data_IF_961354114796
#
_entry.id   IF_961354114796
#
_cell.length_a   1.000
_cell.length_b   1.000
_cell.length_c   1.000
_cell.angle_alpha   90.00
_cell.angle_beta   90.00
_cell.angle_gamma   90.00
#
_symmetry.space_group_name_H-M   'P 1'
#
loop_
_entity.id
_entity.type
_entity.pdbx_description
1 polymer ?
#
# COMPACT_ATOMS: atom_id res chain seq x y z
N UNK A 1 0.26 31.66 7.31
CA UNK A 1 -0.59 30.97 7.53
C UNK A 1 -0.82 29.73 6.35
N UNK A 2 -0.35 28.09 6.57
CA UNK A 2 -0.38 27.72 5.73
C UNK A 2 -1.84 26.54 5.69
N UNK A 3 -2.40 26.38 4.40
CA UNK A 3 -3.67 25.52 3.99
C UNK A 3 -3.14 24.70 3.91
N UNK A 4 -3.26 24.00 4.75
CA UNK A 4 -3.11 22.54 4.73
C UNK A 4 -4.61 21.82 3.82
N UNK A 5 -4.66 22.10 2.93
CA UNK A 5 -5.58 21.08 2.32
C UNK A 5 -5.43 20.04 2.12
N UNK A 6 -5.60 19.36 3.19
CA UNK A 6 -5.43 17.61 3.21
C UNK A 6 -5.90 17.13 1.92
N UNK A 7 -4.79 16.37 1.43
CA UNK A 7 -5.28 15.10 0.64
C UNK A 7 -6.54 14.17 1.28
N UNK A 8 -7.87 14.85 1.49
CA UNK A 8 -8.41 13.92 1.37
C UNK A 8 -9.22 13.46 -0.31
N UNK A 9 -8.70 12.18 -0.66
CA UNK A 9 -9.48 11.45 -1.30
C UNK A 9 -9.69 12.09 -2.81
N UNK A 10 -9.03 12.49 -3.41
CA UNK A 10 -9.21 13.64 -5.07
C UNK A 10 -10.30 12.18 -5.57
N UNK A 11 -10.34 10.77 -5.05
CA UNK A 11 -10.83 10.12 -5.95
C UNK A 11 -12.33 9.85 -5.25
N UNK A 12 -12.99 10.00 -4.10
CA UNK A 12 -13.94 10.34 -3.64
C UNK A 12 -14.60 11.65 -3.80
N UNK A 13 -14.25 12.76 -4.07
CA UNK A 13 -14.62 13.67 -4.51
C UNK A 13 -14.79 13.64 -6.21
N UNK A 14 -14.06 12.96 -6.92
CA UNK A 14 -14.50 12.41 -8.60
C UNK A 14 -15.45 11.60 -8.62
N UNK A 15 -15.82 10.98 -7.67
CA UNK A 15 -16.65 9.22 -7.94
C UNK A 15 -18.29 10.64 -7.54
N UNK A 16 -18.33 11.26 -6.60
CA UNK A 16 -19.47 12.24 -6.56
C UNK A 16 -20.04 13.06 -7.63
N UNK A 17 -19.02 13.32 -8.04
CA UNK A 17 -19.26 14.59 -9.36
C UNK A 17 -19.61 13.74 -10.53
N UNK A 18 -18.82 12.33 -11.19
CA UNK A 18 -19.51 11.97 -11.95
C UNK A 18 -20.91 11.64 -12.10
N UNK A 19 -21.07 11.16 -10.52
CA UNK A 19 -22.69 10.54 -11.04
C UNK A 19 -24.02 12.11 -11.32
N UNK A 20 -23.51 12.88 -10.73
CA UNK A 20 -24.10 14.14 -10.76
C UNK A 20 -23.81 15.51 -11.80
N UNK A 21 -22.80 15.33 -12.29
CA UNK A 21 -22.54 16.15 -13.82
C UNK A 21 -22.33 16.15 -15.38
N UNK A 22 -23.39 15.82 -15.25
CA UNK A 22 -23.05 15.93 -17.01
C UNK A 22 -22.06 17.51 -17.63
N UNK A 23 -21.32 17.30 -18.54
CA UNK A 23 -20.35 18.57 -18.53
C UNK A 23 -21.02 20.12 -19.15
N UNK A 24 -22.05 19.99 -18.76
CA UNK A 24 -22.89 21.03 -19.45
C UNK A 24 -22.16 22.79 -19.39
N UNK A 25 -22.13 23.39 -18.10
CA UNK A 25 -21.79 24.35 -18.06
C UNK A 25 -19.77 23.99 -17.73
N UNK A 26 -19.27 24.67 -18.57
CA UNK A 26 -17.69 25.15 -18.68
C UNK A 26 -17.47 27.03 -18.09
N UNK A 27 -16.46 26.67 -17.79
CA UNK A 27 -15.78 28.02 -16.96
C UNK A 27 -13.91 28.08 -18.08
N UNK A 28 -14.16 29.46 -18.86
CA UNK A 28 -12.97 29.52 -19.14
C UNK A 28 -11.46 29.93 -18.24
N UNK A 29 -10.02 29.39 -18.59
CA UNK A 29 -9.11 29.62 -17.60
C UNK A 29 -8.66 30.41 -18.51
N UNK A 30 -7.63 31.48 -17.89
CA UNK A 30 -6.21 32.41 -17.86
C UNK A 30 -6.03 32.19 -19.72
N UNK A 31 -5.81 30.30 -19.41
CA UNK A 31 -5.42 29.59 -20.14
C UNK A 31 -5.94 29.83 -21.53
N UNK A 32 -7.02 30.33 -21.87
CA UNK A 32 -7.91 29.68 -22.62
C UNK A 32 -9.17 28.46 -22.77
N UNK A 33 -8.47 27.58 -21.56
CA UNK A 33 -8.84 26.22 -21.75
C UNK A 33 -10.22 26.21 -21.10
N UNK A 34 -11.50 25.53 -21.30
CA UNK A 34 -12.86 25.22 -21.05
C UNK A 34 -12.77 23.78 -20.09
N UNK A 35 -12.96 24.33 -18.64
CA UNK A 35 -13.25 23.28 -17.63
C UNK A 35 -14.40 23.14 -16.91
N UNK A 36 -14.84 22.03 -16.28
CA UNK A 36 -15.44 22.45 -15.30
C UNK A 36 -15.37 22.95 -13.58
N UNK A 37 -16.42 24.06 -13.30
CA UNK A 37 -15.97 24.40 -12.20
C UNK A 37 -15.35 23.67 -10.85
N UNK A 38 -15.45 22.32 -11.08
CA UNK A 38 -14.64 21.40 -10.22
C UNK A 38 -14.05 20.94 -10.00
N UNK A 39 -12.95 21.33 -11.15
CA UNK A 39 -11.74 21.19 -11.91
C UNK A 39 -10.98 22.50 -11.82
N UNK A 40 -11.35 23.40 -11.40
CA UNK A 40 -10.65 24.75 -11.57
C UNK A 40 -10.47 25.48 -9.91
N UNK A 41 -9.15 26.39 -9.74
CA UNK A 41 -9.03 26.91 -8.33
C UNK A 41 -9.54 28.27 -8.73
N UNK A 42 -9.22 29.24 -7.89
CA UNK A 42 -9.68 30.80 -7.47
C UNK A 42 -8.69 31.05 -6.50
N UNK A 43 -8.13 31.72 -7.24
CA UNK A 43 -6.67 32.76 -6.83
C UNK A 43 -7.56 33.82 -5.71
N UNK A 44 -7.27 33.95 -4.42
CA UNK A 44 -7.95 35.09 -3.76
C UNK A 44 -6.59 36.28 -4.58
N UNK A 45 -5.10 36.17 -4.57
CA UNK A 45 -4.38 37.36 -4.61
C UNK A 45 -5.00 37.81 -5.84
N UNK A 46 -5.42 36.74 -6.89
CA UNK A 46 -5.24 37.66 -8.35
C UNK A 46 -6.63 37.98 -8.82
N UNK A 47 -8.23 37.34 -8.13
CA UNK A 47 -9.20 37.54 -8.22
C UNK A 47 -9.54 37.24 -9.38
N UNK A 48 -8.69 35.87 -10.28
CA UNK A 48 -9.00 35.31 -10.83
C UNK A 48 -9.21 33.65 -10.93
N UNK A 49 -9.24 32.26 -12.32
CA UNK A 49 -10.13 31.43 -12.25
C UNK A 49 -8.71 31.01 -12.72
N UNK A 50 -7.56 29.67 -12.44
CA UNK A 50 -6.94 29.03 -12.59
C UNK A 50 -7.26 27.52 -12.88
N UNK A 51 -6.73 27.03 -14.04
CA UNK A 51 -7.24 25.54 -13.92
C UNK A 51 -5.78 24.70 -13.27
N UNK A 52 -5.53 23.36 -13.43
CA UNK A 52 -5.15 22.76 -12.87
C UNK A 52 -3.53 22.50 -13.46
N UNK A 53 -3.41 23.39 -14.84
CA UNK A 53 -2.62 23.37 -15.45
C UNK A 53 -2.02 24.39 -15.07
N UNK A 54 -2.16 25.76 -15.19
CA UNK A 54 -1.86 27.00 -14.25
C UNK A 54 -1.58 27.49 -13.21
N UNK A 55 -1.69 26.31 -12.42
CA UNK A 55 -0.95 26.33 -10.96
C UNK A 55 0.05 24.95 -10.84
N UNK A 56 0.77 25.86 -9.88
CA UNK A 56 2.30 24.68 -9.96
C UNK A 56 1.48 23.43 -8.50
N UNK A 57 2.27 22.49 -9.06
CA UNK A 57 1.74 20.69 -7.94
C UNK A 57 3.14 20.69 -6.76
N UNK A 58 2.99 20.64 -5.70
CA UNK A 58 3.83 20.29 -4.68
C UNK A 58 3.62 19.31 -4.19
N UNK A 59 4.71 18.41 -3.87
CA UNK A 59 4.72 17.59 -3.02
C UNK A 59 4.74 17.61 -1.80
N UNK A 60 3.33 17.44 -1.08
CA UNK A 60 3.29 17.60 0.93
C UNK A 60 3.63 16.42 1.15
N UNK A 61 3.65 15.22 1.10
CA UNK A 61 3.85 14.10 2.03
C UNK A 61 3.57 12.62 0.79
N UNK A 62 4.61 11.76 1.50
CA UNK A 62 4.59 10.47 1.12
C UNK A 62 4.18 9.79 2.03
N UNK A 63 3.11 8.66 1.32
CA UNK A 63 2.26 7.83 2.08
C UNK A 63 1.95 6.20 1.76
N UNK A 64 1.90 4.93 2.12
CA UNK A 64 1.71 3.68 1.51
C UNK A 64 -0.20 3.97 2.10
N UNK A 65 -0.70 3.45 0.64
CA UNK A 65 -2.19 3.13 0.34
C UNK A 65 -2.86 2.42 1.16
N UNK A 66 -2.36 1.16 1.46
CA UNK A 66 -2.68 -0.12 1.97
C UNK A 66 -2.01 0.15 3.30
N UNK A 67 -1.05 0.89 3.96
CA UNK A 67 -0.55 0.51 5.46
C UNK A 67 -1.03 1.96 6.10
N UNK A 68 -1.73 3.05 5.46
CA UNK A 68 -2.26 4.28 5.74
C UNK A 68 -0.88 5.22 6.56
N UNK A 69 0.23 4.88 6.33
CA UNK A 69 1.39 5.52 6.99
C UNK A 69 2.01 6.36 5.82
N UNK A 70 2.42 7.75 7.09
CA UNK A 70 3.08 9.02 6.00
C UNK A 70 4.60 8.43 6.37
N UNK A 71 5.39 8.01 5.15
CA UNK A 71 6.92 8.51 5.09
C UNK A 71 7.67 9.75 5.07
N UNK A 72 8.11 9.77 5.83
CA UNK A 72 9.68 10.89 5.32
C UNK A 72 10.06 11.16 4.56
N UNK A 73 9.98 12.00 3.79
CA UNK A 73 10.62 12.06 2.35
C UNK A 73 12.39 11.55 1.95
N UNK A 74 12.67 11.51 2.96
CA UNK A 74 14.28 11.25 3.41
C UNK A 74 13.87 9.63 3.16
N UNK A 75 13.52 9.23 4.00
CA UNK A 75 13.41 7.20 3.85
C UNK A 75 12.41 6.77 2.46
N UNK A 76 11.19 7.72 1.82
CA UNK A 76 10.95 7.21 0.95
C UNK A 76 11.85 7.65 -0.45
N UNK A 77 12.91 8.31 -0.12
CA UNK A 77 14.18 8.28 -1.37
C UNK A 77 14.90 7.24 -1.04
N UNK A 78 15.30 6.42 0.26
CA UNK A 78 16.07 5.90 0.41
C UNK A 78 15.32 4.47 0.18
N UNK A 79 13.88 4.14 0.32
CA UNK A 79 13.35 2.77 0.11
C UNK A 79 12.63 3.08 -1.23
N UNK A 80 13.07 3.65 -2.25
CA UNK A 80 13.11 4.43 -3.79
C UNK A 80 11.73 3.99 -3.73
N UNK A 81 10.84 4.64 -2.71
CA UNK A 81 8.99 5.53 -3.17
C UNK A 81 8.10 4.08 -2.48
N UNK A 82 8.69 2.76 -1.62
CA UNK A 82 8.19 1.99 -1.76
C UNK A 82 8.00 1.79 0.26
N UNK A 83 6.85 1.25 0.17
CA UNK A 83 6.62 0.82 1.64
C UNK A 83 7.67 -0.45 2.28
N UNK A 84 8.43 -0.95 3.78
CA UNK A 84 8.98 -1.96 4.01
C UNK A 84 8.27 -3.16 4.62
N UNK A 85 6.58 -2.93 4.53
CA UNK A 85 5.65 -4.02 5.10
C UNK A 85 5.20 -4.15 3.88
N UNK A 86 4.58 -3.73 2.94
CA UNK A 86 3.15 -3.84 1.96
C UNK A 86 4.02 -4.34 1.07
N UNK A 87 3.53 -5.52 -0.06
CA UNK A 87 3.90 -6.01 -0.38
C UNK A 87 2.80 -6.29 -1.98
N UNK A 88 3.29 -6.00 -3.61
CA UNK A 88 2.53 -6.36 -4.33
C UNK A 88 2.39 -7.58 -4.85
N UNK A 89 1.68 -8.23 -5.60
CA UNK A 89 1.19 -9.73 -6.27
C UNK A 89 2.20 -9.66 -7.43
N UNK A 90 2.79 -10.22 -7.92
CA UNK A 90 4.05 -10.20 -9.23
C UNK A 90 3.06 -10.40 -10.49
N UNK A 91 1.86 -11.16 -10.20
CA UNK A 91 0.63 -11.45 -11.61
C UNK A 91 -0.53 -10.96 -11.74
N UNK A 92 -0.88 -10.26 -10.76
CA UNK A 92 -1.91 -9.28 -10.76
C UNK A 92 -1.62 -7.85 -9.63
N UNK A 93 -0.69 -7.63 -9.53
CA UNK A 93 -0.42 -6.18 -8.73
C UNK A 93 -1.53 -5.95 -7.44
N UNK A 94 -2.12 -6.54 -6.94
CA UNK A 94 -2.78 -6.74 -5.77
C UNK A 94 -1.66 -6.66 -4.50
N UNK A 95 -2.04 -5.67 -3.14
CA UNK A 95 -1.45 -5.95 -2.34
C UNK A 95 -1.29 -7.45 -1.89
N UNK A 96 -0.68 -8.02 -1.56
CA UNK A 96 -0.42 -9.09 -0.64
C UNK A 96 -0.85 -9.18 0.97
N UNK A 97 -0.99 -10.00 1.07
CA UNK A 97 -1.15 -10.40 2.88
C UNK A 97 -0.47 -11.60 3.15
N UNK A 98 -0.18 -11.57 4.43
CA UNK A 98 0.28 -12.39 5.59
C UNK A 98 -0.70 -13.16 6.37
N UNK A 99 -0.30 -14.84 6.15
CA UNK A 99 -1.17 -16.00 6.51
C UNK A 99 0.15 -16.31 7.90
N UNK A 100 -1.22 -16.51 8.27
CA UNK A 100 -0.21 -17.60 9.20
C UNK A 100 -0.63 -19.29 9.02
N UNK A 101 0.36 -20.38 8.81
CA UNK A 101 -0.06 -21.59 9.16
C UNK A 101 0.82 -22.11 10.45
N UNK A 102 0.06 -23.03 10.88
CA UNK A 102 1.00 -23.75 11.85
C UNK A 102 1.68 -25.23 11.43
N UNK A 103 2.82 -24.95 11.93
CA UNK A 103 3.69 -25.85 11.32
C UNK A 103 4.23 -26.62 12.09
N UNK A 104 3.55 -28.20 12.66
CA UNK A 104 3.70 -29.21 13.17
C UNK A 104 4.87 -29.55 13.42
N UNK A 105 5.92 -29.53 14.03
CA UNK A 105 6.94 -30.35 13.52
C UNK A 105 7.15 -31.96 13.05
N UNK A 106 7.59 -32.47 11.98
CA UNK A 106 7.87 -33.61 11.48
C UNK A 106 8.68 -34.24 12.09
N UNK A 107 8.17 -35.26 13.06
CA UNK A 107 9.18 -36.22 13.56
C UNK A 107 9.55 -36.41 12.70
N UNK A 108 11.34 -36.92 13.18
CA UNK A 108 12.36 -37.58 11.88
C UNK A 108 11.78 -38.72 12.32
N UNK A 109 12.15 -39.78 11.85
CA UNK A 109 12.09 -41.00 11.48
C UNK A 109 12.74 -41.48 12.90
N UNK A 110 11.80 -42.64 13.54
CA UNK A 110 12.30 -43.25 15.06
C UNK A 110 13.03 -44.39 14.26
N UNK A 111 14.96 -44.19 13.94
CA UNK A 111 15.74 -45.44 14.30
C UNK A 111 15.77 -45.70 15.92
N UNK A 112 15.16 -46.88 16.16
CA UNK A 112 15.66 -47.24 17.70
C UNK A 112 16.70 -47.30 17.83
N UNK A 113 17.67 -46.63 18.75
CA UNK A 113 18.75 -46.79 19.74
C UNK A 113 18.85 -46.64 20.75
N UNK A 114 18.83 -47.25 21.84
CA UNK A 114 19.42 -46.97 23.32
C UNK A 114 20.07 -45.66 23.57
N UNK A 115 19.55 -45.09 24.74
CA UNK A 115 20.30 -44.42 25.74
C UNK A 115 20.52 -43.22 26.12
N UNK A 116 20.17 -42.20 26.48
CA UNK A 116 21.03 -40.83 27.30
C UNK A 116 19.93 -39.96 27.61
N UNK A 117 19.43 -39.10 28.86
CA UNK A 117 18.38 -37.85 28.90
C UNK A 117 18.52 -36.97 28.49
N UNK A 118 17.25 -36.56 27.53
CA UNK A 118 16.49 -35.90 26.51
C UNK A 118 16.01 -35.00 27.62
N UNK A 119 16.19 -34.04 27.86
CA UNK A 119 15.33 -32.75 28.09
C UNK A 119 14.31 -32.85 27.08
N UNK A 120 12.85 -33.20 28.03
CA UNK A 120 11.64 -32.85 26.94
C UNK A 120 11.61 -31.37 26.49
N UNK A 121 11.78 -30.70 25.69
CA UNK A 121 12.07 -29.61 25.27
C UNK A 121 10.41 -28.85 24.16
N UNK A 122 9.87 -28.48 25.07
CA UNK A 122 8.78 -28.22 24.66
C UNK A 122 7.76 -28.24 23.34
N UNK A 123 7.68 -28.94 22.25
CA UNK A 123 7.25 -28.92 21.19
C UNK A 123 5.97 -27.87 20.78
N UNK A 124 6.36 -26.80 21.39
CA UNK A 124 5.29 -26.14 20.96
C UNK A 124 4.83 -25.88 19.48
N UNK A 125 3.57 -25.30 18.67
CA UNK A 125 3.58 -25.41 17.72
C UNK A 125 4.08 -23.58 17.25
N UNK A 126 4.82 -24.09 16.34
CA UNK A 126 5.94 -22.51 15.64
C UNK A 126 4.34 -22.18 14.60
N UNK A 127 3.64 -20.86 14.80
CA UNK A 127 3.66 -20.03 13.72
C UNK A 127 4.96 -19.91 12.73
N UNK A 128 4.26 -20.28 11.61
CA UNK A 128 4.92 -19.73 10.18
C UNK A 128 3.80 -18.91 9.60
N UNK A 129 5.13 -17.93 8.55
CA UNK A 129 4.10 -17.29 7.93
C UNK A 129 4.43 -17.23 6.32
N UNK A 130 3.30 -16.88 5.86
CA UNK A 130 3.17 -16.94 4.16
C UNK A 130 2.94 -15.90 3.56
N UNK A 131 3.05 -15.01 2.62
CA UNK A 131 2.47 -14.15 1.54
C UNK A 131 1.44 -14.81 0.79
N UNK A 132 0.47 -13.94 0.89
CA UNK A 132 -0.70 -14.53 -0.53
C UNK A 132 -1.57 -13.78 -1.22
N UNK A 133 -2.06 -13.74 -2.35
CA UNK A 133 -3.07 -12.71 -3.09
C UNK A 133 -4.47 -13.36 -2.92
N UNK A 134 -5.23 -12.33 -2.34
CA UNK A 134 -6.28 -12.62 -2.44
C UNK A 134 -7.48 -12.75 -3.76
N UNK A 135 -6.84 -12.54 -4.74
CA UNK A 135 -7.30 -11.71 -6.22
C UNK A 135 -7.13 -13.70 -6.88
N UNK A 136 -6.13 -13.52 -7.39
CA UNK A 136 -5.38 -14.49 -8.15
C UNK A 136 -4.67 -15.54 -7.07
N UNK A 137 -4.80 -15.83 -6.44
CA UNK A 137 -4.42 -17.41 -5.21
C UNK A 137 -2.67 -17.48 -5.11
N UNK A 138 -2.06 -16.41 -6.01
CA UNK A 138 -0.31 -16.51 -5.76
C UNK A 138 0.06 -16.86 -4.66
N UNK A 139 0.67 -17.20 -4.06
CA UNK A 139 1.63 -17.33 -2.62
C UNK A 139 3.24 -17.69 -2.98
N UNK A 140 3.49 -17.43 -2.04
CA UNK A 140 4.87 -16.92 -1.97
C UNK A 140 5.74 -18.55 -2.11
N UNK A 141 4.95 -19.42 -1.88
CA UNK A 141 5.47 -20.53 -1.29
C UNK A 141 5.30 -21.04 -2.93
N UNK A 142 4.74 -20.76 -4.04
CA UNK A 142 4.85 -21.01 -5.76
C UNK A 142 5.78 -20.26 -6.10
N UNK A 143 6.99 -19.84 -5.50
CA UNK A 143 7.86 -19.47 -6.07
C UNK A 143 9.17 -19.82 -5.61
N UNK A 144 9.13 -20.17 -4.23
CA UNK A 144 10.03 -21.38 -3.27
C UNK A 144 10.77 -20.38 -2.30
N UNK A 145 9.65 -19.22 -1.55
CA UNK A 145 10.36 -18.21 -0.71
C UNK A 145 9.64 -19.39 0.72
N UNK A 146 10.41 -19.39 1.55
CA UNK A 146 10.65 -20.50 2.65
C UNK A 146 9.51 -19.47 3.82
N UNK A 147 8.79 -20.19 4.06
CA UNK A 147 8.12 -19.27 5.43
C UNK A 147 8.84 -18.96 6.42
N UNK A 148 7.80 -17.25 6.78
CA UNK A 148 9.34 -16.62 7.69
C UNK A 148 8.35 -17.19 9.41
N UNK A 149 9.29 -17.14 10.20
CA UNK A 149 8.87 -17.14 11.73
C UNK A 149 8.06 -15.98 12.16
N UNK A 150 8.50 -14.23 11.58
CA UNK A 150 7.83 -13.10 11.54
C UNK A 150 7.00 -12.88 10.56
N UNK A 151 5.94 -12.26 11.16
CA UNK A 151 4.70 -11.72 10.26
C UNK A 151 5.08 -10.08 9.60
N UNK A 152 6.00 -9.98 9.68
CA UNK A 152 6.88 -8.71 8.79
C UNK A 152 8.16 -8.59 9.51
N UNK A 153 9.20 -7.83 8.27
CA UNK A 153 10.88 -7.51 8.45
C UNK A 153 11.50 -8.74 7.85
N UNK A 154 10.86 -10.00 7.55
CA UNK A 154 12.13 -10.93 7.16
C UNK A 154 11.73 -11.27 6.09
N UNK A 155 10.69 -10.59 4.96
CA UNK A 155 10.37 -10.82 4.14
C UNK A 155 11.30 -10.09 2.88
N UNK A 156 12.05 -10.90 1.56
CA UNK A 156 12.97 -10.54 0.91
C UNK A 156 12.98 -8.84 0.14
#
# INVERSE_FOLDING_TARGET
>A
GGLVFQFLNKNILKTMAYLTQPDYVKYVCSCGQLKPITSLYFCRHCLKIRCGFCICHEVDSHYCANCLENMPSSEARLKKNRCSSCFDCPSCFHTLSTRATTAQPRQPPQDNAAGGDAKVENKQPKKMYYLSCFNCRWTSRDVGIPDQPVASGGWP
#
